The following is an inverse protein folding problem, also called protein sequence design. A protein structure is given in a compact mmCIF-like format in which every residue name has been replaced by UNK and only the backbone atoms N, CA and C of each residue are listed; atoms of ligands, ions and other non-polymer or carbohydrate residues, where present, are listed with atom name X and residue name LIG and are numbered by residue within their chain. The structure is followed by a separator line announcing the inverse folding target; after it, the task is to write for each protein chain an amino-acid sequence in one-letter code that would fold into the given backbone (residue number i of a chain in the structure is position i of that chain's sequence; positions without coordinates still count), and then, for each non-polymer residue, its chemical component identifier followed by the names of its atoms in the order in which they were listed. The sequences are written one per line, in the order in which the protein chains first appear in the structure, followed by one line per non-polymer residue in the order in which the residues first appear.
data_IF_817670304880
#
_entry.id   IF_817670304880
#
_cell.length_a   1.000
_cell.length_b   1.000
_cell.length_c   1.000
_cell.angle_alpha   90.00
_cell.angle_beta   90.00
_cell.angle_gamma   90.00
#
_symmetry.space_group_name_H-M   'P 1'
#
loop_
_entity.id
_entity.type
_entity.pdbx_description
1 polymer ?
#
# COMPACT_ATOMS: atom_id res chain seq x y z
N UNK A 1 20.33 -8.47 -0.64
CA UNK A 1 19.88 -6.86 -0.02
C UNK A 1 18.62 -7.65 0.46
N UNK A 2 18.29 -7.23 1.36
CA UNK A 2 17.67 -6.79 2.42
C UNK A 2 15.77 -6.60 1.78
N UNK A 3 14.88 -7.08 2.25
CA UNK A 3 13.28 -6.65 1.89
C UNK A 3 13.45 -4.79 1.31
N UNK A 4 14.17 -4.02 2.46
CA UNK A 4 13.87 -2.59 2.22
C UNK A 4 14.76 -1.91 0.84
N UNK A 5 16.18 -2.91 0.67
CA UNK A 5 16.58 -2.17 -0.38
C UNK A 5 15.80 -2.62 -1.74
N UNK A 6 15.35 -3.96 -1.63
CA UNK A 6 14.43 -4.49 -2.83
C UNK A 6 13.42 -3.38 -2.91
N UNK A 7 13.14 -2.98 -1.82
CA UNK A 7 11.70 -2.15 -2.61
C UNK A 7 12.50 -0.38 -2.80
N UNK A 8 13.43 -0.06 -2.15
CA UNK A 8 14.01 1.42 -2.95
C UNK A 8 14.36 1.22 -3.99
N UNK A 9 14.88 -0.06 -4.42
CA UNK A 9 15.19 -0.41 -6.00
C UNK A 9 13.87 -0.76 -6.95
N UNK A 10 13.06 -0.84 -6.27
CA UNK A 10 11.95 -1.00 -7.03
C UNK A 10 11.20 0.15 -7.50
N UNK A 11 11.13 1.50 -6.33
CA UNK A 11 10.29 2.56 -6.51
C UNK A 11 11.35 3.51 -7.38
N UNK A 12 13.06 2.97 -7.29
CA UNK A 12 14.09 4.25 -8.40
C UNK A 12 13.81 4.18 -9.79
N UNK A 13 13.62 2.35 -9.74
CA UNK A 13 13.50 1.86 -11.65
C UNK A 13 11.31 1.92 -12.01
N UNK A 14 11.08 2.65 -10.92
CA UNK A 14 9.46 2.49 -11.41
C UNK A 14 9.59 3.55 -12.65
N UNK A 15 9.31 2.69 -13.69
CA UNK A 15 8.86 3.38 -14.95
C UNK A 15 7.83 3.41 -15.25
N UNK A 16 6.72 4.51 -15.28
CA UNK A 16 5.21 4.07 -16.29
C UNK A 16 5.36 5.00 -17.09
N UNK A 17 5.04 4.29 -18.83
CA UNK A 17 4.52 5.65 -19.87
C UNK A 17 3.25 5.71 -19.62
N UNK A 18 3.37 7.05 -19.73
CA UNK A 18 1.88 8.06 -19.40
C UNK A 18 1.21 7.98 -20.62
N UNK A 19 2.09 7.24 -22.22
CA UNK A 19 1.44 7.20 -23.09
C UNK A 19 0.37 5.78 -23.36
N UNK A 20 -0.95 6.75 -23.80
CA UNK A 20 -2.15 6.48 -23.66
C UNK A 20 -2.76 5.92 -22.36
N UNK A 21 -2.63 6.74 -20.93
CA UNK A 21 -3.35 7.25 -20.16
C UNK A 21 -4.43 8.11 -20.40
N UNK A 22 -5.90 7.37 -20.32
CA UNK A 22 -6.91 8.03 -20.62
C UNK A 22 -6.78 9.20 -20.46
N UNK A 23 -7.52 10.53 -21.40
CA UNK A 23 -7.21 11.71 -21.29
C UNK A 23 -8.12 12.25 -19.98
N UNK A 24 -7.64 13.00 -19.14
CA UNK A 24 -7.97 13.83 -18.04
C UNK A 24 -7.66 13.46 -17.16
N UNK A 25 -6.65 12.08 -16.71
CA UNK A 25 -6.39 11.79 -15.69
C UNK A 25 -4.92 11.42 -15.77
N UNK A 26 -4.47 12.16 -14.34
CA UNK A 26 -2.85 12.29 -13.82
C UNK A 26 -2.18 11.21 -13.41
N UNK A 27 -1.29 11.00 -13.50
CA UNK A 27 -0.55 10.00 -12.74
C UNK A 27 0.21 10.68 -11.23
N UNK A 28 -0.01 10.27 -10.31
CA UNK A 28 1.06 10.43 -8.81
C UNK A 28 2.09 9.25 -9.11
N UNK A 29 3.60 10.11 -8.78
CA UNK A 29 4.42 9.62 -8.71
C UNK A 29 5.37 10.24 -7.67
N UNK A 30 4.89 10.35 -6.30
CA UNK A 30 6.04 10.95 -5.47
C UNK A 30 7.23 10.79 -5.32
N UNK A 31 7.98 9.41 -5.77
CA UNK A 31 9.20 9.63 -6.00
C UNK A 31 9.81 9.82 -6.93
N UNK A 32 9.45 11.16 -7.21
CA UNK A 32 9.87 12.36 -8.70
C UNK A 32 10.89 13.04 -8.16
N UNK A 33 10.07 13.36 -6.38
CA UNK A 33 11.05 14.12 -5.31
C UNK A 33 12.37 13.85 -4.61
N UNK A 34 13.14 14.09 -4.59
CA UNK A 34 14.30 13.89 -3.67
C UNK A 34 14.14 13.77 -2.56
N UNK A 35 13.41 14.83 -1.95
CA UNK A 35 12.97 14.68 0.16
C UNK A 35 12.29 13.79 0.19
N UNK A 36 11.21 12.81 -1.53
CA UNK A 36 10.10 11.87 -0.91
C UNK A 36 11.16 10.28 -0.65
N UNK A 37 12.28 10.62 -1.85
CA UNK A 37 13.35 9.84 -1.93
C UNK A 37 13.63 9.32 0.15
N UNK A 38 14.59 10.29 0.32
CA UNK A 38 14.96 10.63 1.59
C UNK A 38 14.23 10.11 2.84
N UNK A 39 13.32 9.83 2.49
CA UNK A 39 12.18 9.61 3.70
C UNK A 39 12.17 8.48 3.32
N UNK A 40 11.58 7.85 2.34
CA UNK A 40 11.40 6.46 1.81
C UNK A 40 12.98 5.97 2.37
N UNK A 41 13.86 6.20 1.97
CA UNK A 41 15.04 5.51 2.13
C UNK A 41 15.31 5.79 4.01
N UNK A 42 14.78 7.00 4.93
CA UNK A 42 15.23 6.17 6.09
C UNK A 42 13.99 5.64 6.93
N UNK A 43 12.60 5.51 6.38
CA UNK A 43 11.62 4.61 6.51
C UNK A 43 11.92 3.08 6.24
N UNK A 44 12.30 2.63 5.01
CA UNK A 44 12.64 0.76 4.31
C UNK A 44 13.86 1.17 5.25
N UNK A 45 15.21 1.78 5.25
CA UNK A 45 16.04 1.27 6.25
C UNK A 45 15.82 0.88 7.50
N UNK A 46 14.91 2.17 8.38
CA UNK A 46 14.53 1.33 9.38
C UNK A 46 13.69 0.37 10.15
N UNK A 47 12.71 0.02 8.86
CA UNK A 47 11.72 -0.97 9.25
C UNK A 47 11.82 -1.98 8.30
N UNK A 48 12.56 -1.97 7.70
CA UNK A 48 12.77 -3.38 6.29
C UNK A 48 14.20 -3.82 6.89
N UNK A 49 15.22 -3.40 7.45
CA UNK A 49 16.80 -3.75 7.30
C UNK A 49 16.73 -5.45 7.75
N UNK A 50 16.21 -6.14 6.95
CA UNK A 50 16.05 -7.67 6.92
C UNK A 50 15.75 -8.59 6.10
N UNK A 51 15.97 -9.99 6.14
CA UNK A 51 15.33 -11.01 4.71
C UNK A 51 13.81 -11.58 5.45
N UNK A 52 13.16 -11.05 6.05
CA UNK A 52 12.19 -11.69 6.73
C UNK A 52 11.45 -11.73 5.58
N UNK A 53 10.17 -13.03 5.49
CA UNK A 53 9.75 -12.78 4.88
C UNK A 53 8.33 -11.72 5.44
N UNK A 54 7.59 -11.80 4.61
CA UNK A 54 6.45 -10.50 4.98
C UNK A 54 5.02 -11.25 4.63
N UNK A 55 3.75 -11.15 5.11
CA UNK A 55 2.05 -11.24 4.71
C UNK A 55 1.83 -9.82 4.12
N UNK A 56 1.40 -9.78 2.65
CA UNK A 56 1.33 -8.67 2.26
C UNK A 56 -0.27 -8.30 2.46
N UNK A 57 -0.20 -7.03 2.36
CA UNK A 57 -1.72 -6.46 2.68
C UNK A 57 -1.71 -5.43 1.63
N UNK A 58 -2.16 -5.69 0.49
CA UNK A 58 -2.52 -5.09 -0.59
C UNK A 58 -3.66 -3.86 -1.02
N UNK A 59 -3.54 -2.89 -0.65
CA UNK A 59 -4.71 -1.92 -1.16
C UNK A 59 -4.82 -1.22 -2.78
N UNK A 60 -5.57 -0.71 -3.27
CA UNK A 60 -5.57 -0.33 -4.21
C UNK A 60 -4.44 0.27 -5.10
N UNK A 61 -4.74 1.90 -4.74
CA UNK A 61 -3.77 2.70 -5.30
C UNK A 61 -3.37 3.86 -4.02
N UNK A 62 -2.15 4.41 -4.05
CA UNK A 62 -1.88 5.88 -3.35
C UNK A 62 -2.88 6.86 -3.58
N UNK A 63 -3.24 7.59 -2.35
CA UNK A 63 -4.34 8.43 -2.26
C UNK A 63 -3.37 9.59 -1.87
N UNK A 64 -3.83 11.00 -2.45
CA UNK A 64 -2.94 12.10 -2.81
C UNK A 64 -2.80 12.70 -1.38
N UNK A 65 -3.21 12.79 -0.36
CA UNK A 65 -3.10 12.85 1.04
C UNK A 65 -1.90 12.21 2.02
N UNK A 66 -1.86 10.88 1.25
CA UNK A 66 -1.23 9.81 2.68
C UNK A 66 -0.19 9.42 1.20
N UNK A 67 -0.34 8.19 0.90
CA UNK A 67 0.98 7.41 0.00
C UNK A 67 1.48 8.10 -1.12
N UNK A 68 0.19 8.86 -1.39
CA UNK A 68 0.49 10.08 -3.02
C UNK A 68 1.44 11.36 -2.36
N UNK A 69 1.95 11.47 -1.29
CA UNK A 69 2.49 12.46 -0.68
C UNK A 69 3.66 11.93 -0.08
N UNK A 70 3.86 10.59 0.65
CA UNK A 70 5.07 10.43 1.09
C UNK A 70 6.02 8.75 0.45
N UNK A 71 5.04 8.42 -0.49
CA UNK A 71 5.06 7.13 -1.44
C UNK A 71 5.41 5.95 -0.29
N UNK A 72 5.18 6.41 0.69
CA UNK A 72 5.05 5.10 1.67
C UNK A 72 3.03 4.83 1.82
N UNK A 73 2.85 3.28 1.72
CA UNK A 73 1.60 3.46 1.42
C UNK A 73 0.63 3.20 2.96
N UNK A 74 -0.42 4.03 2.51
CA UNK A 74 -1.30 4.20 3.63
C UNK A 74 -0.59 5.14 4.96
N UNK A 75 0.48 5.32 4.59
CA UNK A 75 1.25 6.71 5.87
C UNK A 75 1.27 8.13 4.65
N UNK A 76 0.58 8.87 5.92
CA UNK A 76 0.05 10.59 5.86
C UNK A 76 1.70 11.04 6.51
N UNK A 77 1.67 12.45 5.88
CA UNK A 77 2.94 13.21 6.75
C UNK A 77 3.08 12.80 7.98
N UNK A 78 1.93 13.12 8.65
CA UNK A 78 1.43 13.32 10.17
C UNK A 78 2.15 11.81 11.01
N UNK A 79 1.42 10.74 10.79
CA UNK A 79 2.23 9.53 11.28
C UNK A 79 3.67 9.12 10.80
N UNK A 80 3.84 9.53 9.93
CA UNK A 80 5.56 9.63 9.66
C UNK A 80 6.30 10.15 10.28
N UNK A 81 6.07 11.44 10.77
CA UNK A 81 6.85 12.17 11.89
C UNK A 81 6.46 11.77 13.43
N UNK A 82 4.84 12.05 13.70
CA UNK A 82 4.76 11.43 15.12
C UNK A 82 4.99 9.93 15.63
N UNK A 83 4.45 9.21 14.88
CA UNK A 83 4.42 7.70 14.84
C UNK A 83 5.76 6.85 14.98
N UNK A 84 6.30 7.01 13.52
CA UNK A 84 6.99 6.72 12.54
C UNK A 84 8.77 7.37 13.30
N UNK A 85 8.51 8.52 13.77
CA UNK A 85 9.63 9.70 14.10
C UNK A 85 10.85 9.76 13.15
N UNK A 86 10.35 9.95 11.82
CA UNK A 86 10.80 10.45 10.89
C UNK A 86 10.13 11.94 10.56
N UNK A 87 11.01 12.89 10.92
CA UNK A 87 11.10 14.20 10.70
C UNK A 87 10.67 14.39 9.30
N UNK A 88 9.85 15.31 8.53
CA UNK A 88 9.55 16.14 7.32
C UNK A 88 8.58 17.54 7.19
N UNK A 89 9.17 17.99 6.01
CA UNK A 89 8.53 18.97 6.16
C UNK A 89 7.34 18.97 5.04
N UNK A 90 6.84 17.69 4.29
CA UNK A 90 5.51 17.74 3.56
C UNK A 90 4.36 18.02 4.61
N UNK A 91 3.37 18.61 3.32
CA UNK A 91 2.07 18.87 3.99
C UNK A 91 1.49 17.93 4.75
N UNK A 92 1.30 18.72 6.24
CA UNK A 92 0.59 18.06 7.37
C UNK A 92 -0.78 17.61 7.54
N UNK A 93 -1.73 16.99 6.62
CA UNK A 93 -2.60 16.52 6.25
C UNK A 93 -3.10 14.95 7.08
N UNK A 94 -4.43 14.77 7.76
CA UNK A 94 -4.47 13.57 8.10
C UNK A 94 -5.16 12.56 6.72
N UNK A 95 -5.13 11.34 6.41
CA UNK A 95 -5.56 10.30 5.74
C UNK A 95 -6.28 9.19 6.38
N UNK A 96 -7.60 9.60 6.49
CA UNK A 96 -8.14 8.45 6.97
C UNK A 96 -8.31 6.98 7.14
N UNK A 97 -7.54 6.42 5.96
CA UNK A 97 -7.16 5.05 5.62
C UNK A 97 -5.73 5.10 6.61
N UNK A 98 -4.86 6.27 6.78
CA UNK A 98 -3.78 6.13 7.70
C UNK A 98 -3.79 6.27 8.88
N UNK A 99 -4.81 6.89 9.70
CA UNK A 99 -5.25 6.66 10.50
C UNK A 99 -5.99 5.21 11.39
N UNK A 100 -6.46 4.73 10.44
CA UNK A 100 -6.56 3.18 10.66
C UNK A 100 -5.73 2.43 11.01
N UNK A 101 -5.15 2.33 9.51
CA UNK A 101 -3.83 1.42 9.65
C UNK A 101 -2.96 1.66 10.85
N UNK A 102 -2.17 2.53 11.03
CA UNK A 102 -1.91 3.01 12.16
C UNK A 102 -2.10 2.81 13.96
N UNK A 103 -3.60 2.70 13.74
CA UNK A 103 -4.53 1.88 14.88
C UNK A 103 -4.09 0.19 14.82
N UNK A 104 -4.05 -0.43 13.68
CA UNK A 104 -3.83 -1.93 13.22
C UNK A 104 -2.67 -2.07 13.71
N UNK A 105 -1.64 -1.06 13.37
CA UNK A 105 0.16 -0.92 13.84
C UNK A 105 -0.08 -0.87 15.34
N UNK A 106 -0.39 0.07 16.27
CA UNK A 106 -0.40 -0.23 17.44
C UNK A 106 -0.69 -1.49 18.04
N UNK A 107 -2.29 -2.10 17.48
CA UNK A 107 -2.48 -3.65 18.12
C UNK A 107 -1.47 -4.93 17.39
N UNK A 108 -0.62 -4.49 16.87
CA UNK A 108 0.56 -5.35 16.43
C UNK A 108 1.61 -5.11 17.59
N UNK A 109 1.40 -4.32 18.99
CA UNK A 109 3.02 -4.01 19.32
C UNK A 109 3.71 -2.73 18.79
N UNK A 110 3.17 -1.90 17.69
CA UNK A 110 3.76 -1.00 17.26
C UNK A 110 4.59 -1.10 16.06
N UNK A 111 5.20 -0.02 15.32
CA UNK A 111 5.40 0.12 13.74
C UNK A 111 7.27 -1.37 13.86
N UNK A 112 7.38 -1.52 14.46
CA UNK A 112 9.19 -2.43 14.63
C UNK A 112 8.31 -3.83 14.31
N UNK A 113 7.15 -3.86 15.14
CA UNK A 113 6.76 -5.38 15.27
C UNK A 113 5.85 -5.43 14.03
N UNK A 114 5.52 -4.42 13.47
CA UNK A 114 4.41 -4.54 12.09
C UNK A 114 4.87 -4.72 11.12
N UNK A 115 5.66 -4.00 10.98
CA UNK A 115 6.59 -3.97 9.93
C UNK A 115 7.60 -4.97 9.68
N UNK A 116 8.20 -5.60 10.81
CA UNK A 116 8.79 -7.13 10.66
C UNK A 116 8.16 -7.92 9.49
N UNK A 117 6.92 -8.37 10.19
CA UNK A 117 5.76 -9.22 10.06
C UNK A 117 4.66 -9.05 8.74
N UNK A 118 4.66 -7.35 8.34
CA UNK A 118 3.49 -7.11 7.24
C UNK A 118 4.22 -5.92 6.32
N UNK A 119 3.76 -6.34 5.30
CA UNK A 119 4.53 -5.20 3.93
C UNK A 119 2.96 -4.94 3.36
N UNK A 120 3.09 -3.30 4.08
CA UNK A 120 1.59 -2.52 2.92
C UNK A 120 1.94 -2.46 1.79
N UNK A 121 1.45 -2.43 0.84
CA UNK A 121 1.88 -2.02 -0.70
C UNK A 121 -0.04 -1.98 -1.22
N UNK A 122 -0.15 -1.58 -2.36
CA UNK A 122 -1.04 -1.86 -3.83
C UNK A 122 -1.06 -2.17 -5.18
N UNK A 123 -2.09 -2.70 -5.60
CA UNK A 123 -2.28 -3.15 -7.08
C UNK A 123 -1.63 -2.71 -7.55
N UNK A 124 -1.53 -1.16 -7.84
CA UNK A 124 -0.54 0.26 -8.37
C UNK A 124 -0.04 1.16 -7.59
N UNK A 125 1.41 0.78 -7.43
CA UNK A 125 2.29 1.48 -6.44
C UNK A 125 2.19 3.07 -7.28
N UNK A 126 1.49 3.65 -8.30
CA UNK A 126 1.27 4.63 -8.59
C UNK A 126 -0.42 5.27 -8.18
N UNK A 127 -0.21 6.44 -7.82
CA UNK A 127 -1.90 7.13 -7.72
C UNK A 127 -2.49 8.11 -8.76
N UNK A 128 -3.88 8.07 -9.31
CA UNK A 128 -4.60 8.02 -10.18
C UNK A 128 -5.05 9.36 -9.72
N UNK A 129 -5.71 10.61 -10.47
CA UNK A 129 -6.44 11.82 -9.85
C UNK A 129 -6.98 12.10 -11.17
N UNK A 130 -8.64 12.84 -11.49
CA UNK A 130 -8.91 13.03 -12.30
C UNK A 130 -10.26 14.37 -11.58
N UNK A 131 -9.82 15.23 -12.45
CA UNK A 131 -10.66 16.41 -11.60
C UNK A 131 -9.94 16.56 -10.33
N UNK A 132 -9.01 16.89 -9.83
CA UNK A 132 -8.67 16.91 -8.75
C UNK A 132 -9.09 16.16 -7.59
N UNK A 133 -9.97 14.58 -8.12
CA UNK A 133 -10.38 13.99 -7.19
C UNK A 133 -9.42 12.71 -7.77
N UNK A 134 -9.44 11.78 -6.23
CA UNK A 134 -9.03 10.30 -6.09
C UNK A 134 -9.43 9.76 -7.13
N UNK A 135 -8.84 8.94 -7.83
CA UNK A 135 -9.74 7.89 -8.82
C UNK A 135 -8.85 6.55 -8.52
N UNK A 136 -9.53 5.13 -8.51
CA UNK A 136 -8.76 4.44 -8.16
C UNK A 136 -8.76 3.61 -9.81
N UNK A 137 -7.50 2.34 -9.85
CA UNK A 137 -7.63 1.97 -11.18
C UNK A 137 -8.27 1.22 -11.33
N UNK A 138 -9.09 1.40 -10.91
CA UNK A 138 -10.60 -0.39 -11.67
C UNK A 138 -12.23 1.02 -11.77
N UNK A 139 -11.54 2.53 -11.48
CA UNK A 139 -12.79 3.32 -12.34
C UNK A 139 -12.76 3.36 -13.56
N UNK A 140 -12.09 3.24 -14.67
CA UNK A 140 -11.93 3.03 -15.63
C UNK A 140 -11.23 1.81 -16.06
N UNK A 141 -11.98 1.47 -16.98
CA UNK A 141 -12.17 0.26 -17.76
C UNK A 141 -10.75 0.38 -18.63
N UNK A 142 -10.63 1.76 -19.10
CA UNK A 142 -9.33 1.76 -20.13
C UNK A 142 -7.73 1.52 -19.67
N UNK A 143 -7.70 2.35 -18.04
CA UNK A 143 -6.70 1.95 -17.32
C UNK A 143 -6.01 0.66 -17.28
N UNK A 144 -7.75 0.17 -16.49
CA UNK A 144 -7.31 -1.70 -15.88
C UNK A 144 -6.96 -2.33 -17.48
N UNK A 145 -7.74 -2.36 -18.64
CA UNK A 145 -7.32 -3.49 -20.06
C UNK A 145 -5.88 -2.80 -20.25
N UNK A 146 -5.33 -1.48 -19.99
CA UNK A 146 -4.11 -1.09 -21.18
C UNK A 146 -2.79 -1.41 -19.99
N UNK A 147 -3.39 -1.40 -18.80
CA UNK A 147 -1.89 -1.58 -17.41
C UNK A 147 -2.02 -2.57 -16.91
N UNK A 148 -2.94 -4.03 -17.21
CA UNK A 148 -3.04 -5.12 -16.11
C UNK A 148 -1.73 -5.71 -16.01
N UNK A 149 -1.08 -5.97 -17.26
CA UNK A 149 0.02 -6.78 -17.75
C UNK A 149 1.14 -5.85 -16.32
N UNK A 150 1.24 -4.63 -16.37
CA UNK A 150 1.88 -4.02 -15.87
C UNK A 150 2.01 -3.98 -14.25
N UNK A 151 0.46 -4.00 -13.87
CA UNK A 151 0.21 -3.81 -12.65
C UNK A 151 0.60 -5.53 -11.91
N UNK A 152 0.05 -6.57 -12.90
CA UNK A 152 1.13 -7.87 -12.52
C UNK A 152 2.72 -8.07 -12.32
N UNK A 153 3.48 -7.65 -13.32
CA UNK A 153 4.49 -7.34 -13.41
C UNK A 153 5.11 -6.61 -11.80
N UNK A 154 4.42 -5.10 -11.74
CA UNK A 154 4.83 -4.89 -10.24
C UNK A 154 4.65 -5.42 -8.98
N UNK A 155 3.50 -6.46 -9.07
CA UNK A 155 2.94 -7.43 -7.65
C UNK A 155 4.06 -8.65 -7.66
N UNK A 156 4.21 -9.04 -8.84
CA UNK A 156 5.39 -9.90 -8.91
C UNK A 156 6.79 -9.34 -8.11
N UNK A 157 7.23 -8.56 -8.81
CA UNK A 157 8.39 -8.08 -8.73
C UNK A 157 8.36 -7.65 -7.13
N UNK A 158 7.61 -7.33 -6.25
CA UNK A 158 7.06 -7.21 -5.15
C UNK A 158 7.04 -8.25 -4.10
N UNK A 159 6.58 -9.72 -4.96
CA UNK A 159 6.25 -10.90 -4.20
C UNK A 159 8.20 -11.05 -3.88
N UNK A 160 8.91 -11.07 -4.99
CA UNK A 160 10.04 -11.14 -4.81
C UNK A 160 11.31 -10.70 -3.93
N UNK A 161 10.67 -9.54 -3.57
CA UNK A 161 11.03 -9.01 -2.49
C UNK A 161 11.06 -10.14 -0.77
N UNK A 162 10.52 -10.94 -0.44
CA UNK A 162 10.59 -11.93 0.60
C UNK A 162 9.16 -12.37 1.06
N UNK A 163 7.85 -12.25 0.14
CA UNK A 163 6.80 -12.77 0.26
C UNK A 163 6.46 -13.57 0.97
N UNK A 164 5.62 -13.62 2.29
CA UNK A 164 4.76 -15.24 2.26
C UNK A 164 4.13 -15.73 1.59
N UNK A 165 4.40 -16.12 0.70
CA UNK A 165 2.86 -16.76 -0.56
C UNK A 165 1.73 -17.27 -0.44
N UNK A 166 1.84 -18.06 1.15
CA UNK A 166 0.94 -18.65 1.50
C UNK A 166 -0.31 -18.13 1.54
N UNK A 167 -0.57 -16.72 2.15
CA UNK A 167 -1.64 -15.57 1.98
C UNK A 167 -0.98 -14.12 1.73
N UNK A 168 -2.03 -13.61 1.04
CA UNK A 168 -2.20 -12.05 0.89
C UNK A 168 -3.03 -11.44 1.34
N UNK A 169 -3.51 -10.42 1.85
CA UNK A 169 -4.98 -9.93 2.55
C UNK A 169 -5.05 -8.39 1.40
N UNK A 170 -6.71 -8.57 0.78
CA UNK A 170 -6.69 -7.54 0.23
C UNK A 170 -7.36 -6.49 1.04
N UNK A 171 -6.87 -4.94 1.16
CA UNK A 171 -7.50 -4.13 2.07
C UNK A 171 -8.59 -3.46 1.37
N UNK A 172 -9.90 -3.76 1.37
CA UNK A 172 -11.07 -3.85 0.72
C UNK A 172 -11.73 -5.37 0.50
N UNK A 173 -12.90 -5.22 0.34
CA UNK A 173 -14.05 -6.82 0.38
C UNK A 173 -14.67 -6.44 -1.25
N UNK A 174 -14.43 -5.39 -1.74
CA UNK A 174 -15.39 -4.97 -2.75
C UNK A 174 -14.45 -5.20 -3.99
N UNK A 175 -14.35 -4.18 -4.95
CA UNK A 175 -13.80 -4.41 -6.41
C UNK A 175 -12.57 -4.91 -6.18
N UNK A 176 -11.50 -4.21 -5.52
CA UNK A 176 -10.24 -4.29 -5.11
C UNK A 176 -9.95 -6.36 -4.93
N UNK A 177 -10.87 -6.37 -4.07
CA UNK A 177 -10.46 -7.85 -3.86
C UNK A 177 -10.87 -8.97 -4.92
N UNK A 178 -12.15 -8.50 -5.88
CA UNK A 178 -12.97 -9.24 -6.95
C UNK A 178 -11.47 -9.32 -8.30
N UNK A 179 -11.07 -7.65 -8.24
CA UNK A 179 -9.92 -8.15 -8.97
C UNK A 179 -8.53 -8.69 -8.95
N UNK A 180 -8.58 -8.51 -7.77
CA UNK A 180 -7.06 -9.06 -6.84
C UNK A 180 -7.43 -10.52 -7.28
N UNK A 181 -8.20 -11.58 -7.13
CA UNK A 181 -8.46 -12.52 -6.44
C UNK A 181 -8.40 -13.19 -8.08
N UNK A 182 -9.08 -12.25 -9.25
CA UNK A 182 -9.16 -12.75 -10.43
C UNK A 182 -7.68 -12.61 -11.27
N UNK A 183 -6.78 -11.81 -10.48
CA UNK A 183 -5.50 -11.84 -10.73
C UNK A 183 -4.57 -13.21 -10.66
N UNK A 184 -4.86 -13.05 -9.63
CA UNK A 184 -4.29 -13.89 -8.70
C UNK A 184 -4.72 -15.68 -9.00
N UNK A 185 -5.93 -16.07 -9.42
CA UNK A 185 -6.54 -16.85 -9.79
C UNK A 185 -5.38 -17.10 -11.54
N UNK A 186 -5.31 -16.11 -12.82
CA UNK A 186 -4.64 -16.58 -13.59
C UNK A 186 -3.19 -16.64 -13.59
N UNK A 187 -2.46 -15.98 -12.59
CA UNK A 187 -0.97 -15.84 -12.70
C UNK A 187 -0.73 -16.21 -11.39
N UNK A 188 -1.28 -17.15 -10.11
CA UNK A 188 -0.89 -18.13 -9.24
C UNK A 188 0.30 -16.90 -8.24
N UNK A 189 -0.15 -16.06 -8.12
CA UNK A 189 0.38 -14.72 -7.06
C UNK A 189 0.79 -15.25 -5.68
N UNK A 190 -0.37 -15.94 -5.38
CA UNK A 190 -0.28 -16.26 -3.90
C UNK A 190 -1.61 -17.25 -3.69
N UNK A 191 -1.51 -18.81 -2.49
CA UNK A 191 -2.12 -19.79 -2.71
C UNK A 191 -3.39 -18.59 -2.25
N UNK A 192 -3.70 -17.97 -1.23
CA UNK A 192 -4.82 -17.49 -0.95
C UNK A 192 -4.74 -16.00 -0.88
N UNK A 193 -6.05 -15.33 -1.37
CA UNK A 193 -6.15 -13.74 -0.96
C UNK A 193 -7.28 -14.14 -0.29
N UNK A 194 -7.35 -13.53 1.23
CA UNK A 194 -8.25 -13.07 2.22
C UNK A 194 -8.61 -11.88 1.69
N UNK A 195 -10.00 -10.91 2.41
CA UNK A 195 -10.40 -9.46 2.56
C UNK A 195 -10.55 -9.16 3.68
N UNK A 196 -9.97 -8.00 4.02
CA UNK A 196 -9.88 -7.26 4.84
C UNK A 196 -10.71 -5.92 4.38
N UNK A 197 -12.02 -5.11 5.68
CA UNK A 197 -12.74 -4.42 6.06
C UNK A 197 -11.51 -3.20 5.23
N UNK A 198 -11.77 -2.36 3.96
CA UNK A 198 -10.76 -1.12 3.51
C UNK A 198 -11.09 -0.07 4.51
N UNK A 199 -9.96 0.28 5.07
CA UNK A 199 -9.23 1.62 6.22
C UNK A 199 -10.19 2.62 5.99
N UNK A 200 -10.39 3.60 4.68
CA UNK A 200 -11.34 4.59 5.22
C UNK A 200 -13.05 4.36 5.38
N UNK A 201 -13.36 2.69 4.49
CA UNK A 201 -14.67 2.68 5.04
C UNK A 201 -14.74 2.27 6.37
N UNK A 202 -13.92 2.13 7.40
CA UNK A 202 -13.97 1.69 8.96
C UNK A 202 -14.00 2.97 9.40
N UNK A 203 -13.24 4.14 8.96
CA UNK A 203 -13.53 5.72 9.36
C UNK A 203 -14.30 6.40 9.25
N UNK A 204 -14.92 5.94 7.84
CA UNK A 204 -16.17 6.98 7.19
C UNK A 204 -17.14 6.61 8.00
N UNK A 205 -17.71 5.16 8.21
CA UNK A 205 -19.15 4.13 8.03
C UNK A 205 -18.93 3.72 9.79
N UNK A 206 -17.55 3.00 10.37
CA UNK A 206 -17.91 1.85 11.48
C UNK A 206 -16.71 3.21 12.42
N UNK A 207 -17.04 4.21 12.45
CA UNK A 207 -15.37 4.85 13.08
C UNK A 207 -16.13 4.29 14.68
N UNK A 208 -16.96 4.42 15.59
CA UNK A 208 -16.99 4.37 16.46
C UNK A 208 -16.84 2.52 16.86
N UNK A 209 -16.99 1.88 15.96
CA UNK A 209 -16.22 0.50 16.06
C UNK A 209 -14.59 0.31 15.81
N UNK A 210 -13.71 1.15 15.05
CA UNK A 210 -13.12 0.94 14.65
C UNK A 210 -12.19 0.26 15.42
N UNK A 211 -11.76 0.37 16.64
CA UNK A 211 -11.09 -0.61 17.47
C UNK A 211 -11.50 -2.26 17.46
N UNK A 212 -12.58 -2.53 17.05
CA UNK A 212 -13.19 -4.04 16.92
C UNK A 212 -12.73 -4.21 15.64
N UNK A 213 -12.63 -3.81 14.31
CA UNK A 213 -11.82 -3.82 13.02
C UNK A 213 -10.44 -3.85 13.48
N UNK A 214 -9.57 -2.80 13.96
CA UNK A 214 -8.37 -3.43 14.24
C UNK A 214 -8.15 -4.88 15.22
N UNK A 215 -8.07 -5.45 16.12
CA UNK A 215 -8.28 -6.12 16.42
C UNK A 215 -8.83 -7.63 15.84
N UNK A 216 -9.97 -7.26 15.12
CA UNK A 216 -10.27 -8.45 13.62
C UNK A 216 -9.11 -8.45 12.79
N UNK A 217 -8.25 -7.50 12.42
CA UNK A 217 -7.12 -6.94 11.41
C UNK A 217 -6.08 -8.30 11.81
N UNK A 218 -5.59 -7.71 13.31
CA UNK A 218 -4.91 -8.76 14.22
C UNK A 218 -5.29 -10.11 14.41
N UNK A 219 -6.02 -10.26 14.31
CA UNK A 219 -6.82 -11.81 14.64
C UNK A 219 -6.39 -12.22 13.16
N UNK A 220 -6.70 -11.39 12.19
CA UNK A 220 -6.53 -12.78 10.48
C UNK A 220 -5.59 -12.78 9.89
N UNK A 221 -4.71 -11.55 10.57
CA UNK A 221 -3.06 -11.43 10.24
C UNK A 221 -2.35 -12.55 11.08
N UNK A 222 -2.80 -12.47 11.95
CA UNK A 222 -2.20 -13.13 13.00
C UNK A 222 -1.94 -15.01 12.61
N UNK A 223 -3.24 -15.59 12.27
CA UNK A 223 -3.18 -17.00 11.94
C UNK A 223 -2.07 -17.35 10.91
N UNK A 224 -1.45 -16.90 10.52
CA UNK A 224 -0.92 -16.90 9.08
C UNK A 224 0.75 -16.05 9.48
N UNK A 225 1.66 -15.89 10.96
CA UNK A 225 2.47 -15.38 11.61
C UNK A 225 3.32 -15.76 12.21
#
# INVERSE_FOLDING_TARGET
MTFGENVLEFYKKLNFSTSGIPDGIEVMNPMQDLQVQQLNDQFYTKYYNDTNQRIFLIGINPGRFGGGVTAIPFTDPIHLEDTLKIKNNLPKRHELSSRFVYEVVRNFGGPDIFFRKCYLTAVSPLGFVMNDKNINYYDSDDLVNQYESQFVKWLQQQIDFGANTTVAFSLGRGRNYKYLSKLNKRNKLFEKINALPHPRWVMQYRYKKRHEFADFYYKEISKYL
#
